data_IF_372214079260
#
_entry.id   IF_372214079260
#
_cell.length_a   1.000
_cell.length_b   1.000
_cell.length_c   1.000
_cell.angle_alpha   90.00
_cell.angle_beta   90.00
_cell.angle_gamma   90.00
#
_symmetry.space_group_name_H-M   'P 1'
#
loop_
_entity.id
_entity.type
_entity.pdbx_description
1 polymer ?
#
# COMPACT_ATOMS: atom_id res chain seq x y z
N UNK A 1 46.43 19.83 11.07
CA UNK A 1 46.73 20.04 9.81
C UNK A 1 47.66 19.13 9.34
N UNK A 2 47.13 18.57 8.13
CA UNK A 2 47.65 17.70 6.73
C UNK A 2 47.03 17.52 5.51
N UNK A 3 47.54 18.78 4.60
CA UNK A 3 47.46 18.54 3.22
C UNK A 3 47.50 17.79 2.39
N UNK A 4 46.11 17.43 1.80
CA UNK A 4 46.17 15.95 0.64
C UNK A 4 46.58 16.46 -0.55
N UNK A 5 47.28 16.15 -1.32
CA UNK A 5 47.20 16.74 -2.68
C UNK A 5 46.60 16.32 -3.88
N UNK A 6 45.92 17.11 -4.67
CA UNK A 6 44.97 16.42 -5.91
C UNK A 6 46.27 16.22 -6.68
N UNK A 7 46.54 14.78 -7.26
CA UNK A 7 46.85 14.72 -8.73
C UNK A 7 45.35 14.50 -9.73
N UNK A 8 45.94 15.46 -10.57
CA UNK A 8 44.89 15.91 -12.20
C UNK A 8 45.35 14.23 -12.76
N UNK A 9 44.87 13.14 -13.37
CA UNK A 9 45.69 12.67 -14.53
C UNK A 9 44.23 12.76 -15.76
N UNK A 10 44.96 13.07 -16.42
CA UNK A 10 44.24 13.67 -17.94
C UNK A 10 44.22 12.49 -18.57
N UNK A 11 42.55 11.85 -18.58
CA UNK A 11 42.80 11.21 -19.97
C UNK A 11 42.45 11.35 -21.22
N UNK A 12 42.62 10.82 -22.21
CA UNK A 12 42.64 11.27 -23.36
C UNK A 12 41.04 10.61 -23.81
N UNK A 13 40.57 11.57 -24.83
CA UNK A 13 39.05 11.01 -25.27
C UNK A 13 39.44 10.17 -26.72
N UNK A 14 39.04 9.21 -26.83
CA UNK A 14 39.46 8.26 -27.68
C UNK A 14 37.74 7.58 -28.01
N UNK A 15 37.56 8.85 -29.07
CA UNK A 15 36.16 8.71 -29.88
C UNK A 15 35.56 7.13 -30.08
N UNK A 16 35.37 6.40 -29.19
CA UNK A 16 34.82 5.11 -29.44
C UNK A 16 33.35 4.91 -29.90
N UNK A 17 32.55 4.32 -30.88
CA UNK A 17 31.44 4.30 -30.73
C UNK A 17 30.97 2.96 -30.11
N UNK A 18 30.43 3.40 -29.10
CA UNK A 18 29.78 2.22 -28.08
C UNK A 18 28.60 2.00 -28.64
N UNK A 19 28.74 0.80 -28.92
CA UNK A 19 27.06 0.11 -29.83
C UNK A 19 26.07 0.56 -28.20
N UNK A 20 25.18 0.87 -29.46
CA UNK A 20 23.61 0.90 -28.41
C UNK A 20 22.62 -0.41 -27.99
N UNK A 21 23.62 -0.54 -26.57
CA UNK A 21 22.94 -1.53 -26.28
C UNK A 21 21.67 -1.30 -26.22
N UNK A 22 20.54 -1.78 -26.65
CA UNK A 22 19.21 -2.04 -27.24
C UNK A 22 18.82 -2.49 -25.24
N UNK A 23 18.56 -1.54 -24.48
CA UNK A 23 18.09 -2.53 -23.22
C UNK A 23 16.49 -1.97 -23.47
N UNK A 24 16.02 -2.54 -24.29
CA UNK A 24 14.55 -2.73 -24.31
C UNK A 24 14.49 -4.48 -24.40
N UNK A 25 14.03 -4.77 -23.10
CA UNK A 25 13.41 -6.43 -22.80
C UNK A 25 11.82 -6.14 -23.67
N UNK A 26 11.84 -7.28 -24.46
CA UNK A 26 10.16 -7.64 -25.22
C UNK A 26 9.60 -7.20 -24.48
N UNK A 27 8.33 -6.36 -24.88
CA UNK A 27 7.16 -6.57 -23.86
C UNK A 27 6.01 -7.84 -24.31
N UNK A 28 5.79 -7.98 -23.12
CA UNK A 28 4.92 -9.08 -22.84
C UNK A 28 3.68 -8.64 -23.40
N UNK A 29 2.86 -7.52 -23.36
CA UNK A 29 1.38 -7.26 -23.95
C UNK A 29 1.69 -6.29 -25.04
N UNK A 30 0.78 -6.36 -26.52
CA UNK A 30 0.89 -5.50 -27.13
C UNK A 30 0.69 -4.30 -26.93
N UNK A 31 -0.71 -3.97 -25.77
CA UNK A 31 -0.98 -2.76 -25.29
C UNK A 31 -1.45 -2.87 -24.06
N UNK A 32 -1.46 -1.54 -22.95
CA UNK A 32 -1.85 -1.40 -21.89
C UNK A 32 -3.40 -2.35 -21.13
N UNK A 33 -4.28 -1.93 -22.02
CA UNK A 33 -5.44 -2.49 -22.02
C UNK A 33 -5.71 -3.93 -21.46
N UNK A 34 -5.02 -4.34 -22.72
CA UNK A 34 -4.82 -5.99 -22.87
C UNK A 34 -4.14 -6.44 -21.76
N UNK A 35 -2.98 -5.46 -21.10
CA UNK A 35 -2.36 -6.30 -20.28
C UNK A 35 -2.95 -6.18 -18.90
N UNK A 36 -3.73 -5.00 -18.32
CA UNK A 36 -4.95 -4.54 -17.49
C UNK A 36 -6.09 -5.64 -17.05
N UNK A 37 -6.40 -5.95 -18.37
CA UNK A 37 -7.87 -7.40 -18.26
C UNK A 37 -6.73 -8.50 -18.06
N UNK A 38 -5.62 -8.70 -18.29
CA UNK A 38 -5.16 -10.11 -17.83
C UNK A 38 -4.64 -9.80 -16.48
N UNK A 39 -4.21 -8.74 -16.00
CA UNK A 39 -3.67 -8.34 -14.45
C UNK A 39 -4.77 -8.54 -13.75
N UNK A 40 -6.43 -8.05 -13.81
CA UNK A 40 -7.78 -8.24 -13.31
C UNK A 40 -7.59 -9.45 -13.09
N UNK A 41 -7.74 -10.04 -13.85
CA UNK A 41 -8.47 -11.52 -14.35
C UNK A 41 -7.69 -12.36 -13.57
N UNK A 42 -6.20 -12.58 -13.54
CA UNK A 42 -5.64 -13.08 -12.59
C UNK A 42 -5.17 -12.40 -11.35
N UNK A 43 -5.90 -11.44 -10.66
CA UNK A 43 -6.00 -10.84 -9.20
C UNK A 43 -7.12 -11.55 -8.71
N UNK A 44 -8.15 -11.59 -9.22
CA UNK A 44 -9.66 -11.93 -9.06
C UNK A 44 -9.72 -13.64 -9.47
N UNK A 45 -8.99 -14.46 -9.57
CA UNK A 45 -8.78 -15.59 -9.91
C UNK A 45 -7.94 -16.16 -8.41
N UNK A 46 -6.89 -15.62 -8.43
CA UNK A 46 -5.56 -16.35 -7.86
C UNK A 46 -5.79 -15.56 -6.14
N UNK A 47 -5.66 -14.43 -5.74
CA UNK A 47 -5.48 -13.42 -5.14
C UNK A 47 -6.59 -12.77 -4.13
N UNK A 48 -8.18 -12.94 -4.27
CA UNK A 48 -8.81 -12.62 -3.56
C UNK A 48 -9.82 -13.80 -3.25
N UNK A 49 -9.64 -14.29 -1.77
CA UNK A 49 -10.01 -15.15 -1.24
C UNK A 49 -11.54 -15.24 -1.17
N UNK A 50 -11.96 -16.36 -0.11
CA UNK A 50 -13.81 -16.69 -0.04
C UNK A 50 -14.42 -15.44 0.86
N UNK A 51 -13.29 -14.72 1.11
CA UNK A 51 -13.94 -13.64 2.23
C UNK A 51 -13.71 -12.20 1.46
N UNK A 52 -13.22 -11.65 0.15
CA UNK A 52 -13.11 -10.65 -0.41
C UNK A 52 -12.09 -10.37 0.32
N UNK A 53 -10.95 -10.46 0.63
CA UNK A 53 -9.70 -10.50 1.03
C UNK A 53 -8.48 -10.37 0.02
N UNK A 54 -7.57 -9.97 0.17
CA UNK A 54 -6.62 -9.81 -0.53
C UNK A 54 -5.28 -10.57 -0.26
N UNK A 55 -5.01 -11.70 -0.69
CA UNK A 55 -3.19 -12.79 -0.34
C UNK A 55 -2.56 -11.94 -0.59
N UNK A 56 -1.85 -11.69 0.16
CA UNK A 56 0.00 -11.58 -0.08
C UNK A 56 0.46 -12.43 -1.51
N UNK A 57 0.29 -13.36 -1.51
CA UNK A 57 1.11 -14.55 -2.36
C UNK A 57 0.40 -15.81 -2.38
N UNK A 58 0.43 -16.32 -3.72
CA UNK A 58 0.02 -17.67 -3.58
C UNK A 58 0.86 -18.71 -5.28
N UNK A 59 0.42 -19.98 -5.04
CA UNK A 59 1.25 -20.48 -6.38
C UNK A 59 0.59 -19.91 -7.62
N UNK A 60 0.94 -20.40 -8.79
CA UNK A 60 0.28 -20.29 -9.81
C UNK A 60 -1.43 -20.92 -10.18
N UNK A 61 -1.77 -21.62 -9.19
CA UNK A 61 -2.56 -21.98 -9.54
C UNK A 61 -3.72 -21.45 -8.72
N UNK A 62 -2.88 -21.04 -7.57
CA UNK A 62 -3.97 -19.90 -6.51
C UNK A 62 -3.73 -20.32 -5.37
N UNK A 63 -3.31 -21.93 -5.11
CA UNK A 63 -3.30 -22.36 -3.76
C UNK A 63 -2.23 -21.69 -2.98
N UNK A 64 -3.14 -21.01 -1.55
CA UNK A 64 -2.69 -20.17 -0.66
C UNK A 64 -2.40 -21.17 0.66
N UNK A 65 -1.27 -20.80 1.19
CA UNK A 65 -1.10 -21.77 2.32
C UNK A 65 -1.21 -21.50 3.34
N UNK A 66 -2.55 -20.72 3.93
CA UNK A 66 -2.92 -19.93 5.34
C UNK A 66 -2.02 -20.58 6.49
N UNK A 67 -2.71 -20.08 7.37
CA UNK A 67 -2.35 -20.09 8.68
C UNK A 67 -3.85 -20.85 9.27
N UNK A 68 -3.30 -22.01 10.05
CA UNK A 68 -4.41 -22.40 11.32
C UNK A 68 -5.02 -21.72 12.35
N UNK A 69 -6.05 -22.11 12.78
CA UNK A 69 -6.72 -21.49 13.93
C UNK A 69 -5.72 -21.40 15.17
N UNK A 70 -4.72 -22.62 15.28
CA UNK A 70 -4.56 -22.41 15.86
C UNK A 70 -2.84 -21.41 16.42
N UNK A 71 -2.14 -22.02 14.77
CA UNK A 71 -1.23 -20.82 14.43
C UNK A 71 -0.98 -19.47 14.76
N UNK A 72 -2.26 -18.72 14.59
CA UNK A 72 -2.78 -17.62 14.63
C UNK A 72 -2.89 -17.52 16.35
N UNK A 73 -3.45 -17.80 16.83
CA UNK A 73 -3.71 -17.97 18.59
C UNK A 73 -2.57 -17.86 19.13
N UNK A 74 -1.53 -18.55 18.75
CA UNK A 74 -0.03 -18.89 19.35
C UNK A 74 0.96 -18.37 18.44
N UNK A 75 0.32 -16.84 17.77
CA UNK A 75 1.03 -16.16 17.18
C UNK A 75 2.38 -16.78 16.50
N UNK A 76 2.57 -17.98 15.73
CA UNK A 76 3.37 -18.62 14.58
C UNK A 76 2.65 -17.92 12.90
N UNK A 77 3.89 -18.18 12.31
CA UNK A 77 5.32 -18.36 12.90
C UNK A 77 5.70 -16.78 13.74
N UNK A 78 5.38 -15.67 13.44
CA UNK A 78 5.21 -14.47 14.36
C UNK A 78 4.11 -14.05 14.72
N UNK A 79 3.81 -12.93 16.03
CA UNK A 79 2.31 -12.61 16.29
C UNK A 79 2.19 -11.42 15.48
N UNK A 80 3.03 -10.99 14.53
CA UNK A 80 2.69 -9.67 13.53
C UNK A 80 2.13 -10.50 12.61
N UNK A 81 2.09 -11.32 12.13
CA UNK A 81 1.28 -12.22 10.89
C UNK A 81 2.40 -11.77 9.36
N UNK A 82 3.74 -11.29 9.54
CA UNK A 82 4.06 -11.15 8.73
C UNK A 82 5.15 -12.26 7.73
N UNK A 83 5.33 -11.96 6.48
CA UNK A 83 5.87 -13.11 5.66
C UNK A 83 4.73 -14.03 5.36
N UNK A 84 3.88 -14.26 5.61
CA UNK A 84 2.45 -15.39 5.08
C UNK A 84 1.46 -14.79 4.26
N UNK A 85 0.65 -15.40 3.71
CA UNK A 85 -0.27 -14.76 2.92
C UNK A 85 -1.39 -13.99 3.22
N UNK A 86 -1.48 -13.79 4.33
CA UNK A 86 -2.53 -13.15 4.96
C UNK A 86 -1.76 -11.33 5.67
N UNK A 87 -0.52 -10.98 5.11
CA UNK A 87 0.03 -10.02 6.17
C UNK A 87 -0.25 -9.36 6.06
N UNK A 88 -0.98 -8.70 4.77
CA UNK A 88 -1.49 -7.38 4.64
C UNK A 88 -2.53 -6.98 3.96
N UNK A 89 -3.86 -7.65 4.13
CA UNK A 89 -5.43 -8.02 3.28
C UNK A 89 -5.68 -6.78 3.54
N UNK A 90 -5.61 -6.10 4.55
CA UNK A 90 -6.37 -4.50 5.09
C UNK A 90 -5.91 -3.54 4.06
N UNK A 91 -4.57 -3.61 4.17
CA UNK A 91 -3.85 -2.99 3.42
C UNK A 91 -4.30 -3.04 1.77
N UNK A 92 -4.01 -4.17 1.39
CA UNK A 92 -4.24 -3.82 0.12
C UNK A 92 -5.86 -4.32 -0.48
N UNK A 93 -6.61 -4.68 0.17
CA UNK A 93 -8.48 -4.05 0.18
C UNK A 93 -8.59 -3.02 0.06
N UNK A 94 -7.74 -1.85 0.97
CA UNK A 94 -7.98 -0.93 0.95
C UNK A 94 -7.60 0.30 -0.21
N UNK A 95 -6.41 0.25 -0.81
CA UNK A 95 -5.99 0.22 -1.54
C UNK A 95 -6.69 -0.33 -3.03
N UNK A 96 -6.98 -1.28 -3.30
CA UNK A 96 -7.02 -2.27 -4.65
C UNK A 96 -8.53 -1.69 -4.84
N UNK A 97 -9.33 -0.72 -3.98
CA UNK A 97 -10.69 -0.12 -4.10
C UNK A 97 -10.87 0.90 -4.85
N UNK A 98 -9.65 1.35 -5.11
CA UNK A 98 -9.42 2.93 -5.65
C UNK A 98 -9.77 2.33 -6.95
N UNK A 99 -8.63 1.03 -7.81
CA UNK A 99 -8.47 0.41 -8.93
C UNK A 99 -10.59 0.00 -9.18
N UNK A 100 -10.83 -0.83 -8.26
CA UNK A 100 -11.89 -1.52 -8.42
C UNK A 100 -13.14 -0.54 -8.66
N UNK A 101 -13.09 0.51 -7.40
CA UNK A 101 -14.36 1.76 -7.82
C UNK A 101 -13.87 2.65 -9.17
N UNK A 102 -13.04 2.93 -9.96
CA UNK A 102 -12.82 3.30 -11.08
C UNK A 102 -12.56 2.81 -12.47
N UNK A 103 -12.55 1.57 -12.60
CA UNK A 103 -13.46 0.33 -13.33
C UNK A 103 -14.82 0.38 -13.59
N UNK A 104 -15.35 0.38 -12.06
CA UNK A 104 -16.81 0.39 -12.11
C UNK A 104 -17.60 1.27 -12.80
N UNK A 105 -16.80 3.12 -12.57
CA UNK A 105 -17.06 3.82 -12.95
C UNK A 105 -16.76 3.79 -14.42
N UNK A 106 -16.13 3.85 -14.60
CA UNK A 106 -15.94 3.67 -16.59
C UNK A 106 -16.99 2.41 -17.11
N UNK A 107 -17.43 0.65 -16.52
CA UNK A 107 -17.95 -0.23 -17.40
C UNK A 107 -19.62 0.21 -16.95
N UNK A 108 -19.46 0.69 -15.44
CA UNK A 108 -20.78 0.54 -15.15
C UNK A 108 -21.44 -0.76 -14.82
N UNK A 109 -21.08 -2.00 -14.77
CA UNK A 109 -21.13 -2.89 -14.81
C UNK A 109 -21.57 -3.64 -13.47
N UNK A 110 -22.46 -4.20 -13.39
CA UNK A 110 -23.30 -4.78 -11.84
C UNK A 110 -22.54 -5.93 -11.95
N UNK A 111 -21.41 -6.79 -12.45
CA UNK A 111 -20.29 -7.59 -12.56
C UNK A 111 -18.89 -6.71 -11.41
N UNK A 112 -18.51 -5.91 -11.80
CA UNK A 112 -17.57 -4.47 -11.22
C UNK A 112 -17.83 -4.00 -9.95
N UNK A 113 -19.14 -3.81 -10.05
CA UNK A 113 -19.79 -3.28 -8.10
C UNK A 113 -20.03 -4.51 -7.29
N UNK A 114 -20.70 -5.64 -7.71
CA UNK A 114 -20.49 -6.44 -7.08
C UNK A 114 -19.06 -6.97 -6.27
N UNK A 115 -17.77 -6.89 -7.36
CA UNK A 115 -16.80 -6.84 -7.41
C UNK A 115 -16.27 -5.64 -5.91
N UNK A 116 -16.42 -3.89 -6.07
CA UNK A 116 -16.53 -3.61 -5.46
C UNK A 116 -16.85 -3.71 -3.85
N UNK A 117 -17.93 -4.14 -3.97
CA UNK A 117 -18.90 -4.86 -3.01
C UNK A 117 -18.22 -5.61 -1.65
N UNK A 118 -17.77 -7.05 -2.66
CA UNK A 118 -17.07 -7.88 -1.88
C UNK A 118 -16.14 -7.69 -1.44
N UNK A 119 -14.79 -6.92 -1.69
CA UNK A 119 -13.60 -6.24 -1.11
C UNK A 119 -14.47 -5.18 0.30
N UNK A 120 -15.40 -4.46 -0.04
CA UNK A 120 -15.65 -3.75 1.11
C UNK A 120 -15.86 -4.67 2.52
N UNK A 121 -16.81 -5.57 2.46
CA UNK A 121 -17.09 -6.72 3.23
C UNK A 121 -15.88 -7.08 3.83
N UNK A 122 -15.25 -7.37 2.64
CA UNK A 122 -13.70 -7.90 2.99
C UNK A 122 -13.18 -7.16 4.55
N UNK A 123 -12.69 -5.79 3.91
CA UNK A 123 -12.18 -4.63 5.13
C UNK A 123 -13.27 -5.19 6.80
N UNK A 124 -14.64 -4.72 6.07
CA UNK A 124 -15.83 -4.90 7.55
C UNK A 124 -15.54 -5.77 8.05
N UNK A 125 -15.07 -7.28 7.37
CA UNK A 125 -14.72 -8.64 8.02
C UNK A 125 -13.79 -8.04 9.20
N UNK A 126 -12.69 -7.71 8.49
CA UNK A 126 -11.19 -7.78 9.10
C UNK A 126 -11.43 -6.63 10.08
N UNK A 127 -12.39 -5.86 10.57
CA UNK A 127 -12.99 -4.64 11.45
C UNK A 127 -13.62 -5.25 12.60
N UNK A 128 -14.37 -6.47 12.27
CA UNK A 128 -14.92 -6.93 12.86
C UNK A 128 -14.79 -8.47 13.67
N UNK A 129 -13.26 -9.06 13.05
CA UNK A 129 -12.90 -10.44 14.04
C UNK A 129 -12.67 -10.33 15.61
N UNK A 130 -12.51 -9.02 15.80
CA UNK A 130 -11.78 -9.37 17.37
C UNK A 130 -13.29 -8.49 18.00
N UNK A 131 -12.77 -8.86 19.48
CA UNK A 131 -13.53 -8.05 20.43
C UNK A 131 -12.54 -6.95 20.72
N UNK A 132 -11.76 -6.78 20.26
CA UNK A 132 -10.79 -5.18 20.44
C UNK A 132 -11.69 -4.38 19.62
N UNK A 133 -12.35 -3.23 20.34
CA UNK A 133 -12.67 -2.35 19.66
C UNK A 133 -11.95 -1.57 18.37
N UNK A 134 -11.97 -1.14 17.52
CA UNK A 134 -11.12 -0.36 16.66
C UNK A 134 -9.94 -1.28 15.88
N UNK A 135 -9.79 -2.32 16.17
CA UNK A 135 -9.03 -3.36 15.46
C UNK A 135 -9.24 -3.64 14.23
N UNK A 136 -8.25 -3.57 13.50
CA UNK A 136 -8.38 -4.04 11.79
C UNK A 136 -7.24 -4.82 11.64
N UNK A 137 -7.84 -6.27 11.52
CA UNK A 137 -6.65 -7.35 10.64
C UNK A 137 -6.09 -7.66 10.07
N UNK A 138 -5.07 -8.22 9.84
CA UNK A 138 -4.55 -8.23 8.94
C UNK A 138 -4.88 -9.29 7.53
N UNK A 139 -5.33 -9.94 8.05
CA UNK A 139 -6.20 -11.25 7.16
C UNK A 139 -6.67 -11.97 8.22
N UNK A 140 -7.76 -13.93 7.56
CA UNK A 140 -7.91 -14.46 8.28
C UNK A 140 -7.46 -15.98 7.67
N UNK A 141 -7.42 -16.89 9.02
CA UNK A 141 -6.76 -17.79 8.61
C UNK A 141 -7.85 -18.76 7.99
N UNK A 142 -7.82 -20.71 8.04
CA UNK A 142 -8.50 -21.52 7.35
C UNK A 142 -10.13 -21.16 7.63
N UNK A 143 -10.42 -20.74 9.07
CA UNK A 143 -11.83 -20.95 9.00
C UNK A 143 -12.74 -19.27 8.79
N UNK A 144 -11.51 -18.39 8.43
CA UNK A 144 -12.61 -17.25 8.10
C UNK A 144 -12.36 -16.32 9.25
N UNK A 145 -11.64 -16.98 10.35
CA UNK A 145 -11.68 -15.23 11.68
C UNK A 145 -10.62 -15.64 12.58
N UNK A 146 -10.37 -16.89 12.66
CA UNK A 146 -8.93 -16.73 13.41
C UNK A 146 -7.67 -15.69 12.64
N UNK A 147 -7.18 -14.95 13.48
CA UNK A 147 -6.43 -14.01 12.81
C UNK A 147 -5.32 -13.65 13.53
N UNK A 148 -4.09 -12.74 13.39
CA UNK A 148 -3.17 -12.22 14.17
C UNK A 148 -3.07 -11.36 15.14
N UNK A 149 -3.16 -11.14 16.59
CA UNK A 149 -3.26 -10.33 17.34
C UNK A 149 -2.92 -8.54 17.01
N UNK A 150 -2.17 -9.10 15.89
CA UNK A 150 -1.72 -7.36 15.66
C UNK A 150 -1.84 -6.72 14.60
N UNK A 151 -2.49 -5.62 14.34
CA UNK A 151 -2.91 -4.61 13.28
C UNK A 151 -1.96 -4.61 13.22
N UNK A 152 -1.90 -2.71 12.38
CA UNK A 152 -0.88 -1.88 12.36
C UNK A 152 -1.59 -0.53 11.72
N UNK A 153 -0.96 0.50 11.56
CA UNK A 153 -1.13 1.86 11.22
C UNK A 153 -1.24 1.46 9.64
N UNK A 154 -0.47 0.69 8.92
CA UNK A 154 -0.02 0.68 7.82
C UNK A 154 -1.44 -0.62 6.73
N UNK A 155 -1.63 -1.26 7.93
CA UNK A 155 -3.28 -1.97 7.93
C UNK A 155 -4.69 -0.88 8.23
N UNK A 156 -4.92 0.02 8.99
CA UNK A 156 -5.99 0.71 9.58
C UNK A 156 -5.84 2.05 8.48
N UNK A 157 -4.82 2.78 8.34
CA UNK A 157 -5.04 3.82 7.15
C UNK A 157 -5.13 3.48 6.05
N UNK A 158 -4.88 2.41 5.20
CA UNK A 158 -5.62 2.24 4.17
C UNK A 158 -7.27 1.55 3.82
N UNK A 159 -7.50 0.84 5.47
CA UNK A 159 -8.74 0.54 5.78
C UNK A 159 -9.79 1.79 5.56
N UNK A 160 -9.00 2.77 6.10
CA UNK A 160 -9.78 4.20 6.52
C UNK A 160 -10.00 4.38 4.78
N UNK A 161 -9.16 4.45 3.85
CA UNK A 161 -8.56 5.12 2.64
C UNK A 161 -10.20 4.53 1.40
N UNK A 162 -9.81 2.85 1.94
CA UNK A 162 -10.83 2.06 1.21
C UNK A 162 -12.40 2.24 1.35
N UNK A 163 -12.83 2.19 2.31
CA UNK A 163 -14.01 2.70 3.21
C UNK A 163 -14.38 4.23 2.91
N UNK A 164 -13.49 5.21 2.77
CA UNK A 164 -14.03 6.67 2.26
C UNK A 164 -14.02 6.01 0.75
N UNK A 165 -13.21 6.05 0.03
CA UNK A 165 -13.60 5.71 -1.28
C UNK A 165 -15.05 5.05 -1.93
N UNK A 166 -15.34 4.39 -1.14
CA UNK A 166 -16.53 3.75 -1.57
C UNK A 166 -17.82 4.28 -1.06
N UNK A 167 -17.55 5.03 0.39
CA UNK A 167 -18.30 5.96 0.47
C UNK A 167 -18.86 6.83 -0.39
N UNK A 168 -17.97 8.06 -0.54
CA UNK A 168 -17.97 8.98 -1.73
C UNK A 168 -18.41 8.52 -3.21
N UNK A 169 -18.22 7.14 -3.72
CA UNK A 169 -17.76 6.83 -4.86
C UNK A 169 -19.13 6.66 -5.68
N UNK A 170 -20.47 7.12 -5.06
CA UNK A 170 -21.81 7.07 -5.54
C UNK A 170 -22.42 5.80 -5.84
N UNK A 171 -21.67 4.81 -5.88
CA UNK A 171 -22.13 3.25 -5.67
C UNK A 171 -22.86 3.30 -4.25
N UNK A 172 -22.30 3.31 -3.35
CA UNK A 172 -22.66 3.20 -2.02
C UNK A 172 -24.28 3.41 -1.66
N UNK A 173 -25.35 2.94 -1.39
CA UNK A 173 -26.64 3.00 -0.64
C UNK A 173 -26.46 4.08 0.54
N UNK A 174 -27.55 4.26 0.84
CA UNK A 174 -27.75 5.09 2.19
C UNK A 174 -27.54 4.21 3.12
N UNK A 175 -27.51 3.07 3.35
CA UNK A 175 -27.72 2.10 4.28
C UNK A 175 -26.52 1.30 4.67
N UNK A 176 -25.69 1.34 3.24
CA UNK A 176 -24.26 1.16 3.31
C UNK A 176 -23.37 2.03 3.66
N UNK A 177 -24.02 3.39 3.60
CA UNK A 177 -23.19 4.41 3.72
C UNK A 177 -23.41 4.76 5.38
N UNK A 178 -24.69 4.28 5.82
CA UNK A 178 -24.89 4.44 7.66
C UNK A 178 -23.83 3.32 8.20
N UNK A 179 -24.09 1.85 7.95
CA UNK A 179 -23.06 1.33 8.07
C UNK A 179 -21.19 1.58 8.28
N UNK A 180 -21.18 1.79 7.06
CA UNK A 180 -19.66 3.06 6.70
C UNK A 180 -19.27 3.60 8.10
N UNK A 181 -20.57 4.34 8.13
CA UNK A 181 -20.55 5.77 9.14
C UNK A 181 -19.98 5.16 10.75
N UNK A 182 -21.10 4.24 11.52
CA UNK A 182 -20.85 3.66 12.57
C UNK A 182 -19.83 2.60 12.48
N UNK A 183 -18.72 2.20 11.73
CA UNK A 183 -17.52 1.41 11.72
C UNK A 183 -16.59 2.54 12.06
N UNK A 184 -16.70 3.48 11.18
CA UNK A 184 -15.64 4.78 11.02
C UNK A 184 -15.65 5.53 11.81
N UNK A 185 -16.66 5.69 12.79
CA UNK A 185 -16.83 6.62 14.03
C UNK A 185 -16.54 5.43 15.12
N UNK A 186 -16.60 4.37 15.33
CA UNK A 186 -16.34 3.50 16.70
C UNK A 186 -14.77 3.01 16.15
N UNK A 187 -14.32 3.06 15.31
CA UNK A 187 -12.64 2.42 15.06
C UNK A 187 -12.07 4.41 15.20
N UNK A 188 -12.44 5.35 15.00
CA UNK A 188 -11.72 6.25 15.40
C UNK A 188 -11.69 6.60 16.51
N UNK A 189 -12.54 6.53 17.44
CA UNK A 189 -13.02 6.60 18.89
C UNK A 189 -11.92 5.71 19.48
N UNK A 190 -12.31 4.75 19.39
CA UNK A 190 -10.93 3.83 20.22
C UNK A 190 -9.92 3.94 19.57
N UNK A 191 -8.86 4.58 18.54
CA UNK A 191 -7.69 4.89 18.04
C UNK A 191 -7.74 6.48 19.16
N UNK A 192 -8.63 7.47 19.43
CA UNK A 192 -8.28 8.80 19.99
C UNK A 192 -8.47 8.43 21.17
N UNK A 193 -8.79 7.15 22.21
CA UNK A 193 -8.85 7.06 23.50
C UNK A 193 -7.24 6.20 23.84
N UNK A 194 -6.87 6.06 22.75
CA UNK A 194 -5.59 5.26 23.02
C UNK A 194 -4.42 6.09 22.46
N UNK A 195 -4.62 7.53 22.57
CA UNK A 195 -3.95 8.57 22.07
C UNK A 195 -3.17 8.60 20.24
N UNK A 196 -4.16 8.02 19.63
CA UNK A 196 -3.83 7.75 18.17
C UNK A 196 -2.89 6.34 17.84
N UNK A 197 -3.22 5.72 18.62
CA UNK A 197 -2.43 4.52 18.68
C UNK A 197 -3.50 3.78 18.25
N UNK A 198 -3.26 2.32 17.09
CA UNK A 198 -4.12 1.10 16.33
C UNK A 198 -4.18 0.33 17.74
N UNK A 199 -5.66 0.19 18.12
CA UNK A 199 -5.90 -1.56 19.26
C UNK A 199 -5.00 -2.61 18.53
N UNK A 200 -4.70 -3.38 19.59
CA UNK A 200 -4.27 -4.77 19.28
C UNK A 200 -4.71 -5.55 20.46
N UNK A 201 -4.58 -6.88 19.81
CA UNK A 201 -5.23 -7.95 21.36
C UNK A 201 -4.18 -8.09 22.33
N UNK A 202 -4.21 -8.36 23.20
CA UNK A 202 -3.74 -9.41 24.32
C UNK A 202 -2.28 -10.05 24.27
N UNK A 203 -1.33 -10.20 24.27
CA UNK A 203 -0.86 -8.97 25.44
C UNK A 203 -0.52 -7.99 25.35
N UNK A 204 -0.38 -7.42 23.25
CA UNK A 204 0.15 -6.38 23.14
C UNK A 204 -0.49 -5.04 22.99
N UNK A 205 -1.58 -5.15 23.45
CA UNK A 205 -2.45 -3.81 23.49
C UNK A 205 -2.77 -2.99 22.40
N UNK A 206 -1.52 -2.56 21.94
CA UNK A 206 -1.87 -1.60 20.67
C UNK A 206 -0.36 -1.75 19.76
N UNK A 207 -0.40 -1.60 18.56
CA UNK A 207 0.35 -1.59 17.21
C UNK A 207 0.75 -0.58 16.11
N UNK A 208 1.50 0.54 16.49
CA UNK A 208 1.53 1.57 15.03
C UNK A 208 0.49 3.12 16.18
N UNK A 209 0.82 4.24 15.38
CA UNK A 209 0.39 5.43 15.79
C UNK A 209 0.28 5.94 14.48
N UNK A 210 -1.12 7.02 14.67
CA UNK A 210 -0.91 7.95 13.75
C UNK A 210 -0.12 9.39 14.15
N UNK A 211 0.24 8.99 15.10
CA UNK A 211 1.08 10.64 16.14
C UNK A 211 2.46 10.55 15.74
N UNK A 212 2.81 11.19 15.08
CA UNK A 212 4.32 12.12 14.77
C UNK A 212 4.70 12.81 13.94
N UNK A 213 5.67 13.44 13.68
CA UNK A 213 6.51 14.28 12.98
C UNK A 213 7.21 14.24 11.83
N UNK A 214 6.33 13.59 11.11
CA UNK A 214 6.71 13.24 9.51
C UNK A 214 5.70 12.90 8.83
N UNK A 215 5.71 12.64 7.29
CA UNK A 215 5.07 13.02 6.66
C UNK A 215 3.71 12.13 6.52
N UNK A 216 4.23 10.42 6.73
CA UNK A 216 3.24 9.60 6.89
C UNK A 216 2.18 9.36 7.93
N UNK A 217 2.69 10.00 9.43
CA UNK A 217 2.01 9.92 10.49
C UNK A 217 1.26 11.24 10.34
N UNK A 218 1.73 12.31 10.01
CA UNK A 218 1.24 13.43 9.90
C UNK A 218 -0.18 13.58 9.00
N UNK A 219 0.18 13.05 7.66
CA UNK A 219 -0.99 13.11 6.31
C UNK A 219 -1.80 12.26 6.85
N UNK A 220 -1.82 10.66 7.39
CA UNK A 220 -2.98 10.20 7.93
C UNK A 220 -3.73 10.52 9.40
N UNK A 221 -2.83 10.96 9.92
CA UNK A 221 -3.91 11.72 11.08
C UNK A 221 -4.73 12.94 10.24
N UNK A 222 -4.09 13.59 9.76
CA UNK A 222 -5.11 14.89 9.25
C UNK A 222 -6.29 13.93 8.19
N UNK A 223 -5.79 13.08 7.58
CA UNK A 223 -7.17 12.25 6.58
C UNK A 223 -7.92 11.76 7.42
N UNK A 224 -7.57 11.11 8.16
CA UNK A 224 -8.72 10.25 9.71
C UNK A 224 -9.62 11.84 10.62
N UNK A 225 -8.84 12.69 10.47
CA UNK A 225 -9.73 13.86 11.13
C UNK A 225 -10.83 14.73 10.16
N UNK A 226 -10.16 15.15 8.94
CA UNK A 226 -11.07 15.36 7.66
C UNK A 226 -12.19 14.29 7.52
N UNK A 227 -11.58 13.11 7.41
CA UNK A 227 -12.99 12.31 7.06
C UNK A 227 -13.94 12.36 7.72
N UNK A 228 -13.66 12.63 9.32
CA UNK A 228 -14.65 12.18 10.49
C UNK A 228 -15.54 13.46 10.76
N UNK A 229 -15.06 14.82 10.33
CA UNK A 229 -15.80 16.00 9.91
C UNK A 229 -17.14 16.01 8.65
N UNK A 230 -16.30 14.77 7.51
CA UNK A 230 -17.19 14.57 6.43
C UNK A 230 -18.58 13.61 6.39
N UNK A 231 -18.15 12.23 7.07
CA UNK A 231 -18.81 11.34 7.03
C UNK A 231 -20.08 12.18 8.85
N UNK A 232 -19.30 12.89 9.66
CA UNK A 232 -20.40 12.84 10.45
C UNK A 232 -21.04 14.16 10.70
N UNK A 233 -20.62 15.14 9.90
CA UNK A 233 -21.24 16.77 10.01
C UNK A 233 -20.66 17.50 10.89
N UNK A 234 -20.21 16.67 12.31
CA UNK A 234 -19.97 17.14 13.58
C UNK A 234 -18.35 18.51 13.42
N UNK A 235 -18.89 19.45 13.59
CA UNK A 235 -17.92 20.82 12.94
C UNK A 235 -16.52 20.97 13.96
N UNK A 236 -17.00 19.92 15.58
CA UNK A 236 -15.19 20.05 16.36
C UNK A 236 -14.54 19.15 15.65
N UNK A 237 -14.85 17.68 14.72
CA UNK A 237 -13.41 17.32 13.78
C UNK A 237 -13.22 18.42 12.74
N UNK A 238 -13.70 19.33 12.34
CA UNK A 238 -13.19 20.66 11.28
C UNK A 238 -12.34 21.43 12.52
N UNK A 239 -12.42 21.49 13.62
CA UNK A 239 -11.74 22.50 14.39
C UNK A 239 -10.38 21.77 14.68
N UNK A 240 -10.90 20.25 15.06
CA UNK A 240 -9.56 19.48 15.70
C UNK A 240 -8.36 19.22 14.29
N UNK A 241 -9.03 19.29 13.31
CA UNK A 241 -8.34 19.07 11.86
C UNK A 241 -7.04 20.70 11.88
N UNK A 242 -8.17 21.81 12.00
CA UNK A 242 -7.33 22.83 11.55
C UNK A 242 -6.48 22.97 12.71
N UNK A 243 -6.58 22.86 13.84
CA UNK A 243 -5.42 22.94 15.35
C UNK A 243 -3.86 21.96 14.52
N UNK A 244 -4.80 20.69 13.74
CA UNK A 244 -3.63 19.82 13.91
C UNK A 244 -2.74 20.39 13.22
N UNK A 245 -3.43 20.79 11.92
CA UNK A 245 -2.26 21.47 10.87
C UNK A 245 -1.25 22.10 11.26
N UNK A 246 -1.51 23.07 12.41
CA UNK A 246 -0.76 23.89 12.75
C UNK A 246 0.47 23.45 13.91
N UNK A 247 -0.29 22.29 14.25
CA UNK A 247 1.00 21.53 15.45
C UNK A 247 2.34 21.24 14.84
N UNK A 248 3.66 21.80 15.47
CA UNK A 248 4.83 21.57 15.02
C UNK A 248 5.67 21.01 16.03
N UNK A 249 6.91 19.88 15.47
CA UNK A 249 7.99 19.24 15.93
C UNK A 249 8.24 18.31 14.93
N UNK A 250 9.38 17.35 15.29
CA UNK A 250 10.74 16.81 14.61
C UNK A 250 11.97 17.88 14.43
N UNK A 251 12.59 17.10 13.75
CA UNK A 251 13.84 17.92 13.40
C UNK A 251 14.38 18.28 12.00
N UNK A 252 14.34 19.28 11.49
CA UNK A 252 13.53 20.20 11.97
C UNK A 252 12.18 20.62 12.24
N UNK A 253 11.67 21.20 13.23
CA UNK A 253 10.68 21.76 13.92
C UNK A 253 9.65 22.08 12.48
N UNK A 254 8.81 20.91 11.91
CA UNK A 254 7.83 21.23 10.82
C UNK A 254 6.48 21.12 11.81
N UNK A 255 5.47 22.25 10.75
CA UNK A 255 3.83 21.73 11.47
C UNK A 255 3.56 20.55 10.50
N UNK A 256 2.78 20.28 11.07
CA UNK A 256 1.43 19.10 9.87
C UNK A 256 1.38 19.36 8.62
N UNK A 257 0.87 20.64 8.47
CA UNK A 257 0.83 21.54 6.88
C UNK A 257 2.35 21.22 6.60
N UNK A 258 3.05 21.56 6.95
CA UNK A 258 4.31 21.82 6.05
C UNK A 258 4.69 20.53 5.78
N UNK A 259 4.73 19.20 6.33
CA UNK A 259 5.19 17.88 5.90
C UNK A 259 4.08 17.44 5.08
N UNK A 260 3.10 17.80 5.06
CA UNK A 260 1.59 17.17 3.88
C UNK A 260 2.41 18.09 2.64
N UNK A 261 2.70 19.33 2.73
CA UNK A 261 3.70 20.13 1.84
C UNK A 261 4.56 19.43 0.89
N UNK A 262 5.14 18.79 1.75
CA UNK A 262 6.85 18.42 1.64
C UNK A 262 6.44 17.18 1.03
N UNK A 263 5.50 16.51 0.90
CA UNK A 263 5.25 14.99 0.14
C UNK A 263 6.44 14.13 0.63
N UNK A 264 5.99 12.97 0.04
CA UNK A 264 7.08 11.51 0.77
C UNK A 264 8.43 12.03 0.80
N UNK A 265 8.97 11.18 1.44
CA UNK A 265 10.60 10.86 1.67
C UNK A 265 10.77 9.12 1.68
N UNK A 266 11.87 8.65 0.91
CA UNK A 266 12.06 7.04 1.00
C UNK A 266 12.47 6.89 2.68
N UNK A 267 11.92 6.39 3.22
CA UNK A 267 12.26 5.91 4.77
C UNK A 267 13.24 5.49 4.70
N UNK A 268 13.26 3.58 4.10
CA UNK A 268 14.23 2.29 4.41
C UNK A 268 15.14 2.59 3.80
N UNK A 269 15.45 3.01 2.58
CA UNK A 269 16.11 2.89 1.77
C UNK A 269 15.74 3.83 0.09
N UNK A 270 16.54 3.96 0.06
CA UNK A 270 16.26 4.47 -2.06
C UNK A 270 15.72 3.89 -2.74
N UNK A 271 14.67 4.33 -3.81
CA UNK A 271 13.61 3.62 -4.25
C UNK A 271 12.62 2.95 -4.09
N UNK A 272 12.47 2.62 -2.27
CA UNK A 272 11.38 2.26 -1.65
C UNK A 272 9.97 3.09 -1.28
N UNK A 273 9.43 2.96 -2.49
CA UNK A 273 7.96 4.03 -2.74
C UNK A 273 6.68 3.29 -1.88
N UNK A 274 6.85 1.68 -1.77
CA UNK A 274 5.71 0.95 -1.83
C UNK A 274 5.00 1.28 0.04
N UNK A 275 6.31 1.60 0.75
CA UNK A 275 5.70 1.96 2.28
C UNK A 275 4.99 3.57 2.48
N UNK A 276 5.48 4.43 1.37
CA UNK A 276 4.78 5.83 1.59
C UNK A 276 3.71 5.33 0.95
N UNK A 277 3.59 4.78 -0.02
CA UNK A 277 1.83 4.89 -0.38
C UNK A 277 0.90 4.78 -0.30
N UNK A 278 0.57 4.83 0.66
CA UNK A 278 -0.40 4.57 2.06
C UNK A 278 -0.94 6.09 2.39
N UNK A 279 0.23 7.22 3.14
CA UNK A 279 0.10 8.22 3.14
C UNK A 279 0.03 9.22 1.56
N UNK A 280 0.95 8.97 0.53
CA UNK A 280 0.35 9.45 -0.41
C UNK A 280 -1.22 9.58 -1.10
N UNK A 281 -1.92 8.24 -0.96
CA UNK A 281 -3.08 7.68 -0.98
C UNK A 281 -4.20 8.70 -0.22
N UNK A 282 -3.74 8.30 1.26
CA UNK A 282 -3.96 9.81 2.25
C UNK A 282 -4.11 11.12 2.27
N UNK A 283 -2.98 11.80 1.43
CA UNK A 283 -3.02 12.49 1.22
C UNK A 283 -4.21 13.23 -0.26
N UNK A 284 -3.79 12.28 -1.18
CA UNK A 284 -4.88 12.62 -2.60
C UNK A 284 -6.42 12.76 -1.92
N UNK A 285 -6.47 11.85 -0.68
CA UNK A 285 -7.78 11.74 -0.49
C UNK A 285 -8.28 12.99 0.45
N UNK A 286 -7.36 13.80 0.97
CA UNK A 286 -7.29 15.42 1.54
C UNK A 286 -7.56 16.02 0.40
N UNK A 287 -7.15 15.95 -0.40
CA UNK A 287 -6.73 16.92 -1.52
C UNK A 287 -8.05 17.21 -2.16
N UNK A 288 -8.50 15.86 -2.42
CA UNK A 288 -9.96 15.81 -2.60
C UNK A 288 -11.26 16.41 -1.99
N UNK A 289 -11.14 16.17 -0.36
CA UNK A 289 -11.82 17.01 0.41
C UNK A 289 -11.86 18.45 0.78
N UNK A 290 -10.75 18.36 0.02
CA UNK A 290 -10.44 20.09 1.32
C UNK A 290 -11.10 20.87 -0.04
N UNK A 291 -11.31 22.28 0.62
CA UNK A 291 -12.58 23.01 -0.23
C UNK A 291 -11.73 24.37 -0.22
N UNK A 292 -10.80 24.63 0.83
CA UNK A 292 -9.58 25.93 1.31
C UNK A 292 -8.83 25.76 0.32
N UNK A 293 -8.67 26.68 -0.60
CA UNK A 293 -7.76 26.91 -1.54
C UNK A 293 -6.42 26.89 -1.06
N UNK A 294 -6.04 27.26 -0.95
CA UNK A 294 -4.74 27.49 0.10
C UNK A 294 -4.57 25.98 0.55
N UNK A 295 -5.32 25.47 1.33
CA UNK A 295 -4.78 24.18 2.00
C UNK A 295 -4.79 22.93 0.78
N UNK A 296 -5.53 23.36 -0.29
CA UNK A 296 -5.82 22.24 -1.68
C UNK A 296 -4.01 22.38 -2.45
N UNK A 297 -3.83 23.82 -2.13
CA UNK A 297 -2.73 23.82 -3.13
C UNK A 297 -1.71 23.71 -2.69
N UNK A 298 -1.26 23.46 -1.10
CA UNK A 298 0.08 22.91 -0.50
C UNK A 298 -0.44 21.47 -0.34
N UNK A 299 -1.61 20.66 -0.77
CA UNK A 299 -1.92 19.00 -0.88
C UNK A 299 -1.31 18.57 -2.23
N UNK A 300 -1.91 19.40 -3.09
CA UNK A 300 -1.01 19.57 -4.75
C UNK A 300 0.16 19.40 -4.94
N UNK A 301 1.30 20.19 -3.99
CA UNK A 301 2.38 20.55 -3.70
C UNK A 301 2.94 18.99 -3.25
N UNK A 302 2.71 18.73 -2.40
CA UNK A 302 2.74 17.49 -1.44
C UNK A 302 2.45 16.66 -2.68
N UNK A 303 1.53 16.37 -3.04
CA UNK A 303 1.43 15.13 -4.47
C UNK A 303 2.21 15.18 -5.51
N UNK A 304 2.53 16.38 -5.89
CA UNK A 304 3.31 16.69 -7.06
C UNK A 304 5.28 16.00 -6.59
N UNK A 305 5.42 16.43 -5.30
CA UNK A 305 6.84 16.00 -4.64
C UNK A 305 6.96 14.89 -4.66
N UNK A 306 6.01 14.06 -4.09
CA UNK A 306 5.46 12.29 -4.07
C UNK A 306 5.56 11.96 -5.06
N UNK A 307 5.15 12.33 -6.31
CA UNK A 307 5.30 11.99 -7.30
C UNK A 307 6.93 12.17 -8.18
N UNK A 308 7.28 13.02 -8.44
CA UNK A 308 7.95 13.37 -8.85
C UNK A 308 9.42 11.96 -8.29
N UNK A 309 9.69 12.18 -7.24
CA UNK A 309 10.65 11.01 -6.17
C UNK A 309 10.19 9.64 -6.40
N UNK A 310 8.36 9.39 -6.43
CA UNK A 310 8.44 7.87 -6.80
C UNK A 310 9.01 7.50 -8.28
N UNK A 311 8.81 8.43 -9.14
CA UNK A 311 8.67 8.02 -10.77
C UNK A 311 10.62 7.66 -10.60
N UNK A 312 11.34 7.82 -9.82
CA UNK A 312 13.10 7.24 -9.66
C UNK A 312 12.83 5.94 -9.74
N UNK A 313 11.48 4.99 -8.90
CA UNK A 313 11.56 4.22 -8.95
C UNK A 313 11.06 3.06 -10.44
N UNK A 314 10.27 4.02 -11.22
CA UNK A 314 10.11 3.06 -11.95
C UNK A 314 11.26 2.51 -13.02
N UNK A 315 11.73 3.01 -13.13
CA UNK A 315 13.01 2.19 -14.16
C UNK A 315 13.48 0.88 -13.17
N UNK A 316 13.27 0.73 -11.96
CA UNK A 316 13.49 -0.92 -11.56
C UNK A 316 12.70 -2.02 -12.12
N UNK A 317 11.63 -1.82 -12.96
CA UNK A 317 10.85 -2.54 -13.59
C UNK A 317 12.11 -3.43 -14.58
N UNK A 318 12.61 -2.60 -15.31
CA UNK A 318 13.55 -3.27 -16.34
C UNK A 318 15.14 -4.24 -15.57
N UNK A 319 15.12 -4.35 -14.48
CA UNK A 319 15.78 -5.39 -13.38
C UNK A 319 15.15 -6.46 -13.68
N UNK A 320 13.97 -6.72 -13.63
CA UNK A 320 12.53 -8.02 -13.35
C UNK A 320 13.02 -8.89 -15.10
N UNK A 321 13.75 -10.32 -14.69
CA UNK A 321 13.98 -10.91 -15.43
C UNK A 321 12.71 -12.37 -15.21
N UNK A 322 11.75 -12.45 -16.36
CA UNK A 322 10.93 -13.31 -16.18
C UNK A 322 11.60 -14.50 -16.33
N UNK A 323 12.61 -14.82 -17.24
CA UNK A 323 13.10 -15.83 -17.76
C UNK A 323 13.80 -16.47 -16.08
N UNK A 324 14.01 -15.87 -15.16
CA UNK A 324 14.98 -16.12 -14.00
C UNK A 324 14.44 -17.45 -13.50
N UNK A 325 15.23 -18.53 -13.31
CA UNK A 325 15.09 -19.73 -12.62
C UNK A 325 14.41 -19.46 -11.25
N UNK A 326 14.48 -18.96 -11.05
CA UNK A 326 14.42 -18.85 -9.76
C UNK A 326 12.86 -19.10 -8.90
N UNK A 327 12.82 -19.56 -7.78
CA UNK A 327 12.04 -20.62 -7.50
C UNK A 327 10.83 -19.88 -6.42
N UNK A 328 10.14 -20.02 -6.58
CA UNK A 328 9.00 -19.84 -5.71
C UNK A 328 8.72 -20.84 -4.57
N UNK A 329 8.63 -20.34 -3.08
CA UNK A 329 7.75 -21.34 -2.41
C UNK A 329 7.03 -20.91 -1.03
N UNK A 330 5.65 -20.80 -1.05
CA UNK A 330 4.58 -20.67 -0.50
C UNK A 330 4.79 -21.31 0.98
N UNK A 331 5.95 -22.15 1.19
CA UNK A 331 6.15 -23.26 2.81
C UNK A 331 6.99 -22.28 3.20
N UNK A 332 6.36 -20.96 3.79
CA UNK A 332 6.90 -20.58 4.78
C UNK A 332 6.84 -21.24 6.48
N UNK A 333 5.97 -22.31 6.65
CA UNK A 333 6.05 -23.01 8.17
C UNK A 333 7.67 -23.94 8.18
N UNK A 334 8.02 -24.39 6.85
CA UNK A 334 9.20 -25.19 6.95
C UNK A 334 10.50 -23.91 7.01
N UNK A 335 10.70 -22.92 6.56
CA UNK A 335 11.48 -22.02 6.94
C UNK A 335 11.26 -20.80 8.13
N UNK A 336 10.21 -20.57 8.70
CA UNK A 336 9.93 -19.80 9.77
C UNK A 336 9.52 -20.61 10.70
N UNK A 337 8.87 -21.40 10.94
CA UNK A 337 8.59 -22.40 12.29
C UNK A 337 10.16 -22.95 13.16
N UNK A 338 10.89 -23.59 12.71
CA UNK A 338 12.11 -23.66 13.07
C UNK A 338 12.85 -22.45 14.13
N UNK A 339 12.57 -21.43 13.69
CA UNK A 339 12.78 -20.06 14.47
C UNK A 339 12.02 -19.49 15.63
N UNK A 340 10.61 -19.88 15.51
CA UNK A 340 9.66 -19.38 16.53
C UNK A 340 10.04 -19.09 18.11
N UNK A 341 9.59 -18.38 18.46
CA UNK A 341 9.59 -17.82 19.80
C UNK A 341 8.36 -17.83 20.14
N UNK A 342 8.13 -17.53 21.75
CA UNK A 342 6.81 -16.98 22.22
C UNK A 342 7.06 -15.42 22.16
N UNK A 343 6.07 -14.22 21.90
CA UNK A 343 6.51 -12.78 21.90
C UNK A 343 5.23 -12.52 22.79
N UNK A 344 6.01 -11.97 23.94
CA UNK A 344 5.01 -11.12 24.85
C UNK A 344 4.66 -9.24 24.34
N UNK A 345 5.65 -8.60 23.88
CA UNK A 345 6.03 -7.47 22.76
C UNK A 345 6.05 -7.38 21.60
N UNK A 346 5.93 -6.04 21.14
CA UNK A 346 6.00 -5.40 19.82
C UNK A 346 7.33 -6.05 19.72
N UNK A 347 8.38 -5.58 19.85
CA UNK A 347 9.64 -5.69 19.65
C UNK A 347 10.40 -7.24 19.71
N UNK A 348 9.87 -8.38 20.52
CA UNK A 348 9.90 -9.36 20.30
C UNK A 348 9.64 -10.13 18.93
N UNK A 349 8.15 -9.48 18.85
CA UNK A 349 7.59 -10.04 17.48
C UNK A 349 8.14 -9.49 16.18
N UNK A 350 8.59 -8.75 16.16
CA UNK A 350 9.67 -7.50 15.03
C UNK A 350 10.65 -8.31 15.21
N UNK A 351 11.84 -8.70 16.05
CA UNK A 351 13.28 -8.86 16.09
C UNK A 351 13.05 -10.51 15.23
N UNK A 352 12.08 -11.54 16.06
CA UNK A 352 12.06 -12.48 15.45
C UNK A 352 11.31 -12.61 13.82
N UNK A 353 9.95 -11.62 13.86
CA UNK A 353 10.11 -11.37 11.88
C UNK A 353 10.91 -11.34 11.55
N UNK A 354 12.09 -10.13 11.53
CA UNK A 354 13.34 -9.63 10.72
C UNK A 354 14.42 -11.14 10.67
N UNK A 355 14.30 -11.85 11.74
CA UNK A 355 15.10 -13.53 11.41
C UNK A 355 14.74 -14.47 10.89
N UNK A 356 13.46 -14.27 10.50
CA UNK A 356 12.49 -15.18 10.25
C UNK A 356 12.50 -14.62 8.32
N UNK A 357 12.27 -13.50 7.62
CA UNK A 357 12.40 -12.97 6.66
C UNK A 357 13.66 -13.73 5.81
N UNK A 358 14.83 -13.76 6.75
CA UNK A 358 15.92 -14.04 6.14
C UNK A 358 15.87 -15.42 5.68
N UNK A 359 15.26 -16.15 6.33
CA UNK A 359 15.42 -17.70 6.17
C UNK A 359 14.17 -17.97 5.06
N UNK A 360 12.99 -17.44 4.94
CA UNK A 360 12.27 -17.31 3.97
C UNK A 360 12.11 -17.31 2.69
N UNK A 361 13.25 -16.08 2.57
CA UNK A 361 14.01 -15.14 1.48
C UNK A 361 15.34 -16.79 1.11
N UNK A 362 15.57 -17.41 1.28
CA UNK A 362 16.45 -18.58 0.83
C UNK A 362 15.35 -19.97 0.10
N UNK A 363 14.08 -19.87 0.63
CA UNK A 363 13.49 -20.95 -0.03
C UNK A 363 12.39 -20.07 -1.23
N UNK A 364 12.55 -18.65 -1.24
CA UNK A 364 11.48 -18.24 -2.10
C UNK A 364 12.21 -16.92 -2.30
N UNK A 365 13.42 -16.76 -3.19
CA UNK A 365 14.44 -16.06 -4.18
C UNK A 365 13.17 -15.20 -5.25
N UNK A 366 12.03 -16.04 -5.62
CA UNK A 366 11.57 -15.10 -6.63
C UNK A 366 10.09 -14.08 -5.67
N UNK A 367 9.97 -14.34 -4.77
CA UNK A 367 9.24 -13.69 -3.97
C UNK A 367 10.22 -12.29 -3.72
N UNK A 368 11.17 -12.19 -3.69
CA UNK A 368 12.47 -11.16 -3.31
C UNK A 368 12.40 -10.16 -4.31
N UNK A 369 12.42 -11.23 -5.86
CA UNK A 369 12.31 -10.30 -7.17
C UNK A 369 11.52 -9.52 -7.85
N UNK A 370 10.08 -10.61 -7.14
CA UNK A 370 8.76 -9.54 -7.55
C UNK A 370 8.56 -8.36 -6.47
N UNK A 371 8.81 -8.06 -5.08
CA UNK A 371 9.37 -7.17 -4.34
C UNK A 371 10.01 -6.20 -4.30
N UNK A 372 11.02 -6.56 -5.42
CA UNK A 372 12.06 -4.99 -5.61
C UNK A 372 11.92 -4.48 -7.15
N UNK A 373 11.06 -5.51 -7.82
CA UNK A 373 11.27 -5.36 -9.28
C UNK A 373 9.56 -5.32 -9.53
N UNK A 374 8.84 -5.87 -8.93
CA UNK A 374 7.57 -5.33 -9.68
C UNK A 374 6.49 -4.66 -8.16
N UNK A 375 6.30 -4.83 -7.00
CA UNK A 375 5.81 -4.15 -5.80
C UNK A 375 6.75 -2.25 -6.24
N UNK A 376 7.91 -2.28 -5.88
CA UNK A 376 8.42 -1.10 -6.19
C UNK A 376 7.91 -0.11 -7.04
N UNK A 377 8.15 -0.54 -8.44
CA UNK A 377 7.47 0.57 -9.71
C UNK A 377 6.16 0.47 -9.47
N UNK A 378 5.68 -0.78 -9.43
CA UNK A 378 3.97 -0.70 -9.52
C UNK A 378 3.57 0.52 -8.72
N UNK A 379 3.89 0.33 -7.26
CA UNK A 379 3.77 1.46 -6.11
C UNK A 379 4.01 2.63 -6.56
N UNK A 380 4.85 3.24 -7.25
CA UNK A 380 5.59 4.27 -7.75
C UNK A 380 4.43 4.63 -8.55
N UNK A 381 3.93 4.24 -10.13
CA UNK A 381 3.39 4.52 -10.82
C UNK A 381 2.09 4.98 -10.15
N UNK A 382 1.60 4.17 -9.05
CA UNK A 382 0.39 4.54 -8.60
C UNK A 382 0.60 6.06 -8.21
N UNK A 383 1.24 6.23 -6.68
CA UNK A 383 1.71 7.44 -6.87
C UNK A 383 1.71 8.56 -7.51
N UNK A 384 2.63 8.04 -8.67
CA UNK A 384 2.59 8.95 -9.62
C UNK A 384 0.92 9.26 -10.38
N UNK A 385 0.19 8.36 -10.39
CA UNK A 385 -1.31 8.78 -11.03
C UNK A 385 -2.20 9.51 -9.89
N UNK A 386 -1.82 9.71 -8.48
CA UNK A 386 -2.49 10.43 -7.48
C UNK A 386 -2.06 11.91 -7.43
N UNK A 387 -1.03 12.20 -8.59
CA UNK A 387 -0.69 13.90 -8.48
C UNK A 387 -1.81 14.66 -9.51
N UNK A 388 -2.28 16.04 -9.06
CA UNK A 388 -3.36 16.64 -9.77
C UNK A 388 -2.79 17.04 -10.92
N UNK A 389 -1.32 17.56 -11.11
CA UNK A 389 -0.92 17.71 -12.08
C UNK A 389 -0.79 17.08 -13.16
N UNK A 390 -1.33 17.59 -14.82
CA UNK A 390 -1.25 16.68 -15.87
C UNK A 390 -0.09 16.63 -16.53
N UNK A 391 0.75 17.18 -16.48
CA UNK A 391 1.56 17.49 -17.19
C UNK A 391 2.72 16.60 -16.42
N UNK A 392 2.92 16.41 -14.43
CA UNK A 392 3.86 15.13 -14.57
C UNK A 392 3.20 13.64 -14.52
N UNK A 393 1.40 13.54 -15.36
CA UNK A 393 0.92 12.77 -15.50
C UNK A 393 2.05 12.57 -16.97
N UNK A 394 1.19 13.40 -17.73
CA UNK A 394 1.90 13.43 -19.15
C UNK A 394 3.21 12.37 -19.09
N UNK A 395 4.36 13.57 -18.69
CA UNK A 395 5.76 12.75 -19.00
C UNK A 395 5.90 11.79 -18.42
N UNK A 396 5.37 10.79 -17.60
CA UNK A 396 5.80 9.73 -17.17
C UNK A 396 4.67 8.50 -17.54
N UNK A 397 3.57 8.97 -18.11
CA UNK A 397 2.68 8.33 -19.25
C UNK A 397 3.08 7.17 -19.87
N UNK A 398 4.66 7.17 -20.79
CA UNK A 398 5.59 6.36 -21.45
C UNK A 398 5.93 5.38 -20.66
N UNK A 399 6.69 5.36 -19.06
CA UNK A 399 7.38 4.91 -18.53
C UNK A 399 6.05 3.64 -17.75
N UNK A 400 5.61 4.53 -17.48
CA UNK A 400 3.83 3.87 -16.64
C UNK A 400 3.08 2.61 -17.75
N UNK A 401 2.92 2.97 -18.92
CA UNK A 401 2.72 2.35 -19.92
C UNK A 401 3.47 1.13 -20.57
N UNK A 402 5.05 1.62 -20.37
CA UNK A 402 6.19 -0.41 -21.20
C UNK A 402 5.90 -0.84 -19.07
N UNK A 403 5.89 -0.47 -17.99
CA UNK A 403 5.58 -0.88 -16.82
C UNK A 403 4.66 -2.28 -16.71
N UNK A 404 3.17 -1.54 -17.37
CA UNK A 404 1.77 -2.37 -17.04
C UNK A 404 2.00 -3.71 -18.15
N UNK A 405 2.80 -2.93 -19.56
CA UNK A 405 3.34 -3.74 -20.83
C UNK A 405 4.48 -5.06 -20.67
N UNK A 406 4.98 -4.96 -19.77
CA UNK A 406 6.29 -5.80 -19.45
C UNK A 406 5.62 -7.07 -18.99
N UNK A 407 5.04 -7.30 -17.82
CA UNK A 407 4.79 -8.25 -17.17
C UNK A 407 3.74 -9.14 -17.88
N UNK A 408 3.79 -11.26 -17.81
CA UNK A 408 3.18 -11.66 -17.61
C UNK A 408 2.46 -12.08 -16.44
N UNK A 409 1.20 -11.31 -16.07
CA UNK A 409 0.38 -11.77 -14.64
C UNK A 409 0.11 -12.92 -14.49
N UNK A 410 -0.07 -14.08 -15.21
CA UNK A 410 -0.40 -15.23 -14.87
C UNK A 410 0.66 -16.03 -14.06
N UNK A 411 2.38 -15.12 -14.37
CA UNK A 411 3.27 -15.93 -13.68
C UNK A 411 3.86 -15.34 -12.82
N UNK A 412 3.14 -14.41 -11.57
CA UNK A 412 3.41 -13.44 -10.62
C UNK A 412 2.81 -14.49 -9.44
N UNK A 413 4.04 -14.28 -8.59
CA UNK A 413 2.90 -15.07 -6.93
C UNK A 413 2.48 -14.08 -6.29
N UNK A 414 3.22 -12.56 -6.01
CA UNK A 414 2.63 -11.83 -5.29
C UNK A 414 1.61 -10.65 -5.49
N UNK A 415 0.91 -10.27 -5.42
CA UNK A 415 -0.39 -9.45 -5.29
C UNK A 415 -0.05 -7.87 -5.59
N UNK A 416 0.91 -7.81 -5.46
CA UNK A 416 1.43 -6.42 -5.38
C UNK A 416 1.44 -5.63 -6.99
N UNK A 417 1.40 -6.56 -7.60
CA UNK A 417 1.16 -5.65 -9.29
C UNK A 417 -0.75 -4.87 -9.29
N UNK A 418 -0.96 -5.18 -8.51
CA UNK A 418 -2.38 -4.36 -8.50
C UNK A 418 -2.60 -3.01 -8.30
N UNK A 419 -1.39 -2.26 -7.83
CA UNK A 419 -1.23 -1.20 -8.02
C UNK A 419 -0.72 -0.56 -10.24
N UNK A 420 -0.50 -1.56 -10.72
CA UNK A 420 -0.50 -0.91 -12.41
C UNK A 420 -2.03 -1.12 -12.91
N UNK A 421 -2.97 -1.68 -11.80
CA UNK A 421 -4.54 -1.59 -12.35
C UNK A 421 -4.85 -0.10 -11.68
N UNK A 422 -4.37 -0.08 -10.82
CA UNK A 422 -5.00 1.57 -10.02
C UNK A 422 -4.27 2.31 -10.48
N UNK A 423 -3.07 2.51 -11.21
CA UNK A 423 -2.49 3.45 -11.88
C UNK A 423 -3.31 3.69 -13.14
N UNK A 424 -3.86 2.66 -13.89
CA UNK A 424 -3.88 2.73 -15.00
C UNK A 424 -5.62 2.91 -15.12
N UNK A 425 -6.46 3.24 -14.51
CA UNK A 425 -7.49 3.35 -14.19
C UNK A 425 -7.88 4.92 -14.15
N UNK A 426 -6.46 5.45 -13.32
CA UNK A 426 -6.47 7.02 -12.89
C UNK A 426 -5.72 8.07 -14.41
N UNK A 427 -5.15 6.95 -15.03
CA UNK A 427 -4.44 8.09 -16.17
C UNK A 427 -5.01 7.44 -17.79
N UNK A 428 -5.74 6.46 -17.77
CA UNK A 428 -5.57 6.06 -19.20
C UNK A 428 -6.47 7.39 -19.97
N UNK A 429 -7.44 7.98 -19.41
CA UNK A 429 -7.95 9.27 -20.70
C UNK A 429 -6.87 10.17 -20.36
N UNK A 430 -6.01 10.32 -20.00
CA UNK A 430 -4.99 12.03 -20.10
C UNK A 430 -4.44 11.63 -21.18
N UNK A 431 -4.79 12.84 -22.13
CA UNK A 431 -4.47 12.95 -23.30
C UNK A 431 -2.38 13.04 -23.57
N UNK A 432 -2.30 12.18 -24.49
CA UNK A 432 -0.82 11.89 -25.11
C UNK A 432 -0.42 13.58 -25.06
#
# INVERSE_FOLDING_TARGET
MKRRTLLRSSVALGSGILPRLSIGGELFHPDSATAIDQAHAELWRRFVDGYGILVDFCDLEGKVNLPTPEECRAGKPNALGWFQPIENGAMFNGLYLDAALNRWRATKSEEDAAKVRRLVEGLLLLNSISNVKGFVGRGVSTNGRSHYPMGSDDQTGPWFIGLWRFYDSGLATDEEKDRLRRHLVETTAAIVSLGWNMPAEAPFGKRGTFEGFHFEKAVRKLFVMKLMAHVTGDTSWEERYRAELETAGGEPALTKRQYATGGMRYFYAPTHAWTSCVAVGALRCLWEMEEDSSLKADYAAGLRASAILAAECLPLAEKFDPANPATFSGDWRSAMMPLWKEQTTEQEAVDLAIAQVKAFGKISPRRNSEANFIREPSAAAWIVSLCPDPRILRDHLPAIGRLIRRHDYARLHYVTFFWVETAWWRMKDIPV
#
